data_IF_196329505760
#
_entry.id   IF_196329505760
#
_cell.length_a   1.000
_cell.length_b   1.000
_cell.length_c   1.000
_cell.angle_alpha   90.00
_cell.angle_beta   90.00
_cell.angle_gamma   90.00
#
_symmetry.space_group_name_H-M   'P 1'
#
loop_
_entity.id
_entity.type
_entity.pdbx_description
1 polymer ?
#
# COMPACT_ATOMS: atom_id res chain seq x y z
N UNK A 1 44.93 22.36 -7.08
CA UNK A 1 44.02 21.08 -6.44
C UNK A 1 44.71 21.16 -4.63
N UNK A 2 45.34 21.49 -4.27
CA UNK A 2 45.99 20.13 -2.74
C UNK A 2 45.72 21.57 -1.71
N UNK A 3 44.71 22.46 -1.99
CA UNK A 3 43.82 22.87 -0.71
C UNK A 3 42.60 22.76 -0.58
N UNK A 4 41.67 22.06 -1.78
CA UNK A 4 40.17 21.37 -1.79
C UNK A 4 40.58 19.88 -0.93
N UNK A 5 41.70 19.20 -1.11
CA UNK A 5 41.54 17.90 -0.44
C UNK A 5 41.92 18.14 1.08
N UNK A 6 42.77 19.17 1.60
CA UNK A 6 42.68 19.33 2.60
C UNK A 6 41.33 19.95 3.66
N UNK A 7 40.52 20.64 3.19
CA UNK A 7 39.20 20.81 3.35
C UNK A 7 38.25 19.55 3.79
N UNK A 8 38.48 18.79 2.27
CA UNK A 8 37.42 17.38 2.62
C UNK A 8 37.74 16.54 3.23
N UNK A 9 39.23 16.52 4.26
CA UNK A 9 39.34 16.10 5.20
C UNK A 9 39.23 16.05 6.52
N UNK A 10 38.84 17.87 6.76
CA UNK A 10 38.31 17.60 7.69
C UNK A 10 37.47 17.99 7.91
N UNK A 11 36.31 17.82 7.22
CA UNK A 11 34.93 17.73 6.85
C UNK A 11 34.39 16.17 7.28
N UNK A 12 35.13 15.53 6.59
CA UNK A 12 34.91 14.02 7.35
C UNK A 12 35.78 13.32 8.17
N UNK A 13 36.43 13.57 8.87
CA UNK A 13 36.94 13.45 10.53
C UNK A 13 35.90 14.38 11.39
N UNK A 14 34.92 15.25 11.28
CA UNK A 14 33.98 15.61 11.95
C UNK A 14 32.63 15.18 11.94
N UNK A 15 32.54 14.33 11.00
CA UNK A 15 31.30 13.67 10.80
C UNK A 15 31.55 12.58 11.69
N UNK A 16 32.66 11.72 11.76
CA UNK A 16 32.73 10.32 12.70
C UNK A 16 32.90 10.78 14.11
N UNK A 17 32.71 11.84 14.69
CA UNK A 17 32.77 12.17 15.90
C UNK A 17 31.69 12.28 16.57
N UNK A 18 30.77 12.51 15.65
CA UNK A 18 29.19 12.33 16.28
C UNK A 18 28.04 11.62 16.59
N UNK A 19 28.86 10.41 16.16
CA UNK A 19 27.99 9.04 16.13
C UNK A 19 27.94 8.27 17.65
N UNK A 20 27.67 9.01 18.66
CA UNK A 20 27.81 8.18 20.13
C UNK A 20 26.11 8.70 20.75
N UNK A 21 25.53 8.04 20.23
CA UNK A 21 24.27 7.87 20.99
C UNK A 21 23.77 6.61 21.96
N UNK A 22 23.74 6.79 23.33
CA UNK A 22 23.34 5.64 24.25
C UNK A 22 22.59 4.50 23.48
N UNK A 23 23.33 3.22 23.47
CA UNK A 23 22.07 2.33 23.67
C UNK A 23 21.81 2.20 25.32
N UNK A 24 20.38 2.33 25.37
CA UNK A 24 19.82 1.79 26.69
C UNK A 24 19.79 -0.12 26.77
N UNK A 25 20.82 -0.38 26.85
CA UNK A 25 20.56 -1.76 27.46
C UNK A 25 19.32 -2.66 28.57
N UNK A 26 18.32 -2.82 27.40
CA UNK A 26 17.60 -3.57 28.47
C UNK A 26 18.14 -5.19 28.26
N UNK A 27 17.77 -5.44 29.35
CA UNK A 27 18.46 -6.47 29.86
C UNK A 27 16.88 -7.71 30.02
N UNK A 28 16.98 -8.68 29.56
CA UNK A 28 15.55 -9.90 29.80
C UNK A 28 15.94 -10.05 30.61
N UNK A 29 14.32 -10.20 31.55
CA UNK A 29 13.91 -10.85 32.79
C UNK A 29 13.84 -12.46 32.24
N UNK A 30 14.24 -13.06 33.10
CA UNK A 30 14.22 -14.74 32.85
C UNK A 30 12.44 -14.67 32.97
N UNK A 31 11.89 -15.69 32.68
CA UNK A 31 10.67 -16.10 33.33
C UNK A 31 10.74 -16.59 34.37
N UNK A 32 10.50 -16.54 34.89
CA UNK A 32 10.25 -17.36 36.43
C UNK A 32 9.24 -18.29 36.36
N UNK A 33 9.96 -19.27 35.91
CA UNK A 33 9.03 -20.99 36.21
C UNK A 33 8.53 -21.20 37.58
N UNK A 34 7.23 -20.91 37.64
CA UNK A 34 6.33 -21.47 38.74
C UNK A 34 6.72 -22.88 39.00
N UNK A 35 6.92 -23.17 39.75
CA UNK A 35 7.13 -25.05 40.16
C UNK A 35 5.68 -25.11 40.49
N UNK A 36 4.89 -26.23 39.60
CA UNK A 36 3.87 -26.99 39.90
C UNK A 36 4.23 -28.22 40.78
N UNK A 37 4.06 -28.38 41.96
CA UNK A 37 3.66 -28.95 42.94
C UNK A 37 3.54 -30.49 42.35
N UNK A 38 3.77 -31.37 42.36
CA UNK A 38 3.72 -32.81 41.87
C UNK A 38 3.09 -33.49 43.28
N UNK A 39 2.21 -34.06 43.08
CA UNK A 39 1.58 -35.07 44.45
C UNK A 39 2.56 -36.01 45.12
N UNK A 40 2.62 -36.21 45.73
CA UNK A 40 3.47 -37.37 46.62
C UNK A 40 2.67 -38.68 46.51
N UNK A 41 3.52 -39.34 45.25
CA UNK A 41 2.68 -40.92 45.54
C UNK A 41 3.72 -42.19 46.31
N UNK A 42 2.42 -42.56 47.28
CA UNK A 42 3.14 -43.28 48.52
C UNK A 42 3.43 -44.25 47.66
N UNK A 43 4.95 -44.94 48.16
CA UNK A 43 5.55 -46.52 47.66
C UNK A 43 4.89 -47.32 48.39
N UNK A 44 3.75 -47.70 47.85
CA UNK A 44 3.45 -49.31 48.36
C UNK A 44 4.68 -50.77 47.76
N UNK A 45 4.92 -51.28 48.26
CA UNK A 45 5.98 -52.34 48.39
C UNK A 45 5.49 -53.74 47.72
N UNK A 46 5.81 -54.22 46.29
CA UNK A 46 5.86 -55.18 45.84
C UNK A 46 6.20 -56.52 46.29
N UNK A 47 5.94 -57.44 46.12
CA UNK A 47 7.54 -58.72 46.38
C UNK A 47 7.65 -59.14 45.39
N UNK A 48 9.50 -59.45 45.59
CA UNK A 48 10.22 -60.00 43.99
C UNK A 48 9.22 -61.29 43.58
N UNK A 49 9.14 -61.27 42.60
CA UNK A 49 8.98 -62.32 41.42
C UNK A 49 9.66 -62.49 40.97
N UNK A 50 10.26 -64.09 40.32
CA UNK A 50 11.20 -64.62 39.68
C UNK A 50 11.16 -64.08 38.10
N UNK A 51 12.42 -63.91 37.95
CA UNK A 51 13.38 -64.24 36.77
C UNK A 51 12.52 -65.15 35.82
N UNK A 52 11.86 -64.81 34.72
CA UNK A 52 11.30 -65.38 33.55
C UNK A 52 12.25 -65.05 32.29
N UNK A 53 12.74 -66.06 31.07
CA UNK A 53 13.64 -65.70 30.48
C UNK A 53 13.23 -65.12 29.11
N UNK A 54 14.44 -64.68 28.77
CA UNK A 54 13.68 -63.19 27.43
C UNK A 54 12.97 -64.08 26.34
N UNK A 55 11.82 -63.47 26.13
CA UNK A 55 11.01 -63.76 25.34
C UNK A 55 11.39 -62.89 24.07
N UNK A 56 11.87 -63.33 23.09
CA UNK A 56 11.98 -62.94 21.52
C UNK A 56 10.90 -62.10 20.85
N UNK A 57 11.04 -60.92 21.45
CA UNK A 57 9.59 -60.46 20.81
C UNK A 57 10.17 -60.01 19.15
N UNK A 58 9.08 -60.68 18.13
CA UNK A 58 9.39 -60.46 16.63
C UNK A 58 9.66 -58.69 16.69
N UNK A 59 10.42 -57.94 15.28
CA UNK A 59 10.55 -56.69 15.49
C UNK A 59 9.07 -56.29 14.38
N UNK A 60 8.40 -54.98 15.58
CA UNK A 60 7.39 -54.64 14.65
C UNK A 60 8.02 -53.70 13.57
N UNK A 61 7.36 -54.01 12.17
CA UNK A 61 7.41 -53.87 11.29
C UNK A 61 7.25 -51.84 11.33
N UNK A 62 8.06 -50.94 10.92
CA UNK A 62 8.40 -49.95 11.31
C UNK A 62 7.60 -49.61 9.57
N UNK A 63 6.43 -48.57 9.69
CA UNK A 63 5.19 -48.31 8.35
C UNK A 63 6.22 -47.67 7.33
N UNK A 64 5.86 -47.82 6.49
CA UNK A 64 6.95 -47.49 5.26
C UNK A 64 6.76 -46.04 5.45
N UNK A 65 7.53 -45.17 5.21
CA UNK A 65 7.48 -43.60 4.64
C UNK A 65 6.33 -43.57 4.16
N UNK A 66 5.29 -42.71 4.47
CA UNK A 66 4.42 -41.82 3.59
C UNK A 66 4.58 -40.99 2.89
N UNK A 67 4.30 -41.01 1.48
CA UNK A 67 5.40 -40.24 0.60
C UNK A 67 4.46 -38.75 0.97
N UNK A 68 5.68 -37.90 0.98
CA UNK A 68 5.16 -36.31 1.46
C UNK A 68 4.28 -35.80 0.01
N UNK A 69 3.31 -35.02 0.65
CA UNK A 69 1.82 -34.53 -0.46
C UNK A 69 3.04 -33.76 -1.39
N UNK A 70 2.87 -33.46 -2.67
CA UNK A 70 3.34 -32.72 -3.41
C UNK A 70 3.21 -31.36 -3.13
N UNK A 71 4.13 -30.32 -3.55
CA UNK A 71 4.01 -28.94 -3.06
C UNK A 71 2.36 -28.04 -3.69
N UNK A 72 2.07 -27.50 -3.46
CA UNK A 72 0.69 -26.90 -4.30
C UNK A 72 1.22 -25.86 -5.25
N UNK A 73 0.84 -25.99 -6.26
CA UNK A 73 1.26 -24.95 -7.41
C UNK A 73 0.60 -23.70 -7.33
N UNK A 74 1.67 -22.73 -7.58
CA UNK A 74 0.36 -21.03 -7.63
C UNK A 74 1.29 -20.49 -8.55
N UNK A 75 -0.08 -20.25 -9.34
CA UNK A 75 0.24 -18.87 -10.70
C UNK A 75 -0.49 -17.98 -10.55
N UNK A 76 -0.06 -16.85 -11.74
CA UNK A 76 -0.54 -15.51 -11.67
C UNK A 76 -1.76 -15.56 -13.47
N UNK A 77 -2.26 -14.69 -12.78
CA UNK A 77 -3.26 -14.18 -14.23
C UNK A 77 -2.72 -13.04 -14.81
N UNK A 78 -3.08 -12.24 -16.09
CA UNK A 78 -2.38 -11.25 -16.38
C UNK A 78 -2.74 -9.66 -15.37
N UNK A 79 -3.64 -9.80 -15.13
CA UNK A 79 -4.64 -8.61 -13.79
C UNK A 79 -3.29 -8.52 -12.39
N UNK A 80 -2.69 -8.90 -12.61
CA UNK A 80 -1.80 -9.22 -11.04
C UNK A 80 -0.69 -8.50 -11.15
N UNK A 81 -0.96 -7.39 -10.00
CA UNK A 81 0.10 -5.62 -10.30
C UNK A 81 1.73 -6.82 -10.13
N UNK A 82 2.53 -5.76 -10.14
CA UNK A 82 3.94 -6.88 -9.93
C UNK A 82 4.53 -6.88 -8.43
N UNK A 83 3.87 -5.71 -7.60
CA UNK A 83 4.46 -5.94 -6.43
C UNK A 83 3.63 -6.84 -5.89
N UNK A 84 2.43 -6.85 -5.84
CA UNK A 84 1.58 -8.04 -5.04
C UNK A 84 2.42 -9.58 -5.81
N UNK A 85 2.91 -9.99 -7.00
CA UNK A 85 3.31 -10.92 -7.44
C UNK A 85 4.73 -11.27 -6.80
N UNK A 86 5.50 -9.95 -6.68
CA UNK A 86 6.41 -10.23 -5.56
C UNK A 86 6.26 -10.77 -4.28
N UNK A 87 5.68 -9.83 -3.57
CA UNK A 87 4.97 -10.51 -2.33
C UNK A 87 4.68 -11.66 -2.31
N UNK A 88 4.19 -12.30 -3.29
CA UNK A 88 3.22 -13.95 -3.28
C UNK A 88 4.78 -14.67 -3.36
N UNK A 89 5.79 -14.88 -4.50
CA UNK A 89 6.88 -15.14 -4.94
C UNK A 89 7.80 -15.30 -3.66
N UNK A 90 7.59 -14.40 -2.41
CA UNK A 90 8.13 -14.42 -1.27
C UNK A 90 8.02 -15.06 -0.61
N UNK A 91 6.26 -15.29 -0.35
CA UNK A 91 5.76 -15.86 0.36
C UNK A 91 6.09 -17.81 0.11
N UNK A 92 5.72 -18.02 -1.20
CA UNK A 92 6.03 -19.18 -1.38
C UNK A 92 7.66 -19.55 -1.60
N UNK A 93 8.78 -18.97 -1.27
CA UNK A 93 9.94 -18.90 -1.46
C UNK A 93 9.87 -19.39 0.46
N UNK A 94 9.52 -18.80 1.18
CA UNK A 94 9.22 -19.20 2.94
C UNK A 94 8.78 -20.33 3.03
N UNK A 95 7.88 -21.23 2.54
CA UNK A 95 7.58 -22.52 2.71
C UNK A 95 7.27 -23.13 1.25
N UNK A 96 8.97 -23.37 1.00
CA UNK A 96 8.97 -24.27 -0.35
C UNK A 96 8.41 -25.86 -0.08
N UNK A 97 8.55 -26.25 0.79
CA UNK A 97 8.16 -27.61 1.06
C UNK A 97 6.48 -27.77 0.83
N UNK A 98 6.09 -26.29 0.86
CA UNK A 98 4.45 -26.39 0.75
C UNK A 98 3.89 -26.20 -0.23
N UNK A 99 4.52 -24.94 -1.04
CA UNK A 99 4.34 -23.92 -2.19
C UNK A 99 5.05 -24.43 -3.24
N UNK A 100 5.02 -24.34 -4.57
CA UNK A 100 6.11 -23.89 -5.42
C UNK A 100 5.14 -23.08 -6.73
N UNK A 101 6.04 -22.28 -7.43
CA UNK A 101 5.40 -21.46 -8.46
C UNK A 101 5.10 -22.64 -9.31
N UNK A 102 4.10 -22.10 -10.68
CA UNK A 102 4.18 -22.52 -11.52
C UNK A 102 3.66 -21.84 -12.63
N UNK A 103 4.14 -21.71 -14.12
CA UNK A 103 4.04 -20.76 -15.22
C UNK A 103 2.58 -21.11 -15.71
N UNK A 104 1.75 -22.51 -15.80
CA UNK A 104 1.08 -23.29 -16.37
C UNK A 104 0.81 -24.19 -15.66
N UNK A 105 -0.60 -24.55 -16.10
CA UNK A 105 -1.45 -25.48 -15.13
C UNK A 105 -1.14 -25.51 -13.71
N UNK A 106 -1.19 -23.94 -12.50
CA UNK A 106 -1.02 -23.99 -11.54
C UNK A 106 -2.61 -24.70 -10.87
N UNK A 107 -2.15 -25.23 -9.63
CA UNK A 107 -3.39 -25.97 -8.71
C UNK A 107 -4.31 -24.53 -8.41
N UNK A 108 -3.12 -23.17 -7.60
CA UNK A 108 -4.10 -21.84 -7.48
C UNK A 108 -3.83 -20.86 -8.28
N UNK A 109 -4.41 -20.05 -9.16
CA UNK A 109 -3.94 -18.85 -9.87
C UNK A 109 -4.83 -17.91 -9.15
N UNK A 110 -3.94 -16.75 -8.99
CA UNK A 110 -3.95 -15.25 -8.18
C UNK A 110 -4.57 -14.32 -9.39
N UNK A 111 -6.31 -14.54 -9.05
CA UNK A 111 -6.74 -13.64 -10.09
C UNK A 111 -7.32 -12.24 -9.98
N UNK A 112 -7.87 -10.95 -10.82
CA UNK A 112 -8.47 -10.40 -10.08
C UNK A 112 -9.95 -10.66 -10.12
N UNK A 113 -11.08 -9.90 -9.64
CA UNK A 113 -12.42 -9.64 -9.30
C UNK A 113 -12.60 -10.87 -8.79
N UNK A 114 -11.94 -11.60 -7.86
CA UNK A 114 -12.64 -12.28 -6.84
C UNK A 114 -13.54 -12.12 -5.55
N UNK A 115 -14.42 -13.51 -5.65
CA UNK A 115 -15.04 -13.07 -4.55
C UNK A 115 -14.93 -13.20 -3.15
N UNK A 116 -13.80 -13.96 -2.78
CA UNK A 116 -13.16 -13.62 -1.50
C UNK A 116 -11.39 -12.76 -1.84
N UNK A 117 -11.66 -11.62 -1.72
CA UNK A 117 -10.09 -10.91 -2.14
C UNK A 117 -8.88 -11.43 -1.07
N UNK A 118 -7.94 -11.66 -1.21
CA UNK A 118 -6.63 -11.71 -0.15
C UNK A 118 -5.94 -10.28 -0.66
N UNK A 119 -6.57 -9.71 -1.48
CA UNK A 119 -5.38 -8.37 -1.27
C UNK A 119 -6.77 -7.09 -2.49
N UNK A 120 -7.10 -5.76 -1.89
CA UNK A 120 -6.99 -5.38 -2.50
C UNK A 120 -6.22 -3.70 -3.43
N UNK A 121 -6.22 -3.60 -4.16
CA UNK A 121 -5.03 -3.10 -5.28
C UNK A 121 -5.96 -1.91 -5.85
N UNK A 122 -5.78 -0.36 -5.07
CA UNK A 122 -5.66 0.61 -5.21
C UNK A 122 -4.73 1.48 -6.89
N UNK A 123 -5.71 1.84 -7.66
CA UNK A 123 -5.50 2.71 -8.85
C UNK A 123 -5.62 4.10 -8.91
N UNK A 124 -4.97 5.03 -9.50
CA UNK A 124 -5.23 6.30 -9.49
C UNK A 124 -4.71 6.52 -10.69
N UNK A 125 -6.42 7.87 -11.31
CA UNK A 125 -6.05 7.84 -12.80
C UNK A 125 -5.41 9.45 -12.61
N UNK A 126 -4.39 10.46 -13.49
CA UNK A 126 -3.25 10.85 -12.92
C UNK A 126 -3.05 11.57 -14.25
N UNK A 127 -3.22 12.42 -14.34
CA UNK A 127 -2.34 13.66 -15.01
C UNK A 127 -0.81 14.41 -15.21
N UNK A 128 -0.18 14.69 -15.38
CA UNK A 128 0.77 16.02 -15.32
C UNK A 128 0.00 17.30 -14.08
N UNK A 129 1.04 17.92 -13.29
CA UNK A 129 0.20 18.31 -12.27
C UNK A 129 -0.18 19.77 -12.96
N UNK A 130 0.16 20.34 -13.63
CA UNK A 130 -0.40 21.62 -14.44
C UNK A 130 -2.16 21.36 -15.34
N UNK A 131 -2.94 20.56 -14.40
CA UNK A 131 -4.12 20.46 -15.20
C UNK A 131 -5.30 21.09 -14.32
N UNK A 132 -6.19 21.28 -14.63
CA UNK A 132 -7.00 22.25 -14.27
C UNK A 132 -8.48 20.80 -13.76
N UNK A 133 -8.66 20.17 -14.79
CA UNK A 133 -9.60 19.15 -13.67
C UNK A 133 -9.17 18.36 -12.59
N UNK A 134 -10.16 18.44 -12.22
CA UNK A 134 -10.06 18.06 -10.12
C UNK A 134 -10.69 16.26 -10.70
N UNK A 135 -11.43 16.28 -11.15
CA UNK A 135 -12.48 14.91 -11.31
C UNK A 135 -12.46 14.46 -12.64
N UNK A 136 -12.95 13.18 -13.19
CA UNK A 136 -13.36 12.59 -14.24
C UNK A 136 -14.23 11.56 -14.01
N UNK A 137 -15.13 11.09 -14.26
CA UNK A 137 -16.33 9.73 -14.27
C UNK A 137 -15.66 8.72 -14.30
N UNK A 138 -15.95 7.37 -13.83
CA UNK A 138 -15.23 6.06 -14.21
C UNK A 138 -15.54 5.70 -15.62
N UNK A 139 -16.43 6.40 -16.58
CA UNK A 139 -17.32 5.68 -17.48
C UNK A 139 -16.36 6.70 -18.17
N UNK A 140 -15.71 7.87 -18.28
CA UNK A 140 -14.82 8.67 -19.16
C UNK A 140 -13.43 7.86 -19.24
N UNK A 141 -13.34 7.51 -17.73
CA UNK A 141 -12.08 6.69 -17.87
C UNK A 141 -11.95 5.51 -18.69
N UNK A 142 -12.86 4.43 -18.74
CA UNK A 142 -13.61 3.30 -19.53
C UNK A 142 -13.11 3.54 -21.04
N UNK A 143 -14.10 4.94 -21.36
CA UNK A 143 -13.76 5.11 -22.74
C UNK A 143 -12.62 5.39 -23.21
N UNK A 144 -11.41 6.57 -21.90
CA UNK A 144 -10.36 6.76 -22.37
C UNK A 144 -9.66 5.28 -23.05
N UNK A 145 -10.17 4.63 -22.50
CA UNK A 145 -9.40 3.13 -22.17
C UNK A 145 -9.78 2.25 -23.57
N UNK A 146 -10.66 2.55 -24.37
CA UNK A 146 -11.01 1.72 -24.94
C UNK A 146 -11.08 2.12 -26.44
N UNK A 147 -10.73 3.77 -26.02
CA UNK A 147 -10.47 4.81 -27.79
C UNK A 147 -8.87 4.80 -27.83
N UNK A 148 -8.21 4.06 -26.74
CA UNK A 148 -6.46 4.29 -26.87
C UNK A 148 -5.55 5.64 -26.95
N UNK A 149 -7.00 5.90 -25.80
CA UNK A 149 -6.63 7.56 -24.84
C UNK A 149 -5.85 7.87 -23.58
N UNK A 150 -5.44 6.92 -23.21
CA UNK A 150 -4.50 6.73 -21.87
C UNK A 150 -3.32 6.43 -22.51
N UNK A 151 -2.40 6.95 -21.71
CA UNK A 151 -0.56 6.75 -21.95
C UNK A 151 -0.42 5.78 -20.63
N UNK A 152 0.50 4.74 -21.62
CA UNK A 152 0.02 3.53 -20.23
C UNK A 152 1.83 2.83 -20.65
N UNK A 153 1.90 2.54 -19.06
CA UNK A 153 2.93 1.13 -19.37
C UNK A 153 2.54 -0.29 -19.89
N UNK A 154 3.09 -1.31 -20.06
CA UNK A 154 2.99 -2.48 -20.62
C UNK A 154 2.34 -3.09 -19.88
N UNK A 155 3.12 -2.90 -18.44
CA UNK A 155 2.18 -3.39 -17.26
C UNK A 155 1.21 -2.94 -16.77
N UNK A 156 0.49 -1.91 -17.21
CA UNK A 156 -0.54 -1.20 -16.91
C UNK A 156 -1.87 -1.67 -18.01
N UNK A 157 -1.36 -1.73 -19.39
CA UNK A 157 -2.15 -1.94 -20.66
C UNK A 157 -2.64 -3.55 -20.07
N UNK A 158 -1.63 -4.55 -19.88
CA UNK A 158 -1.68 -5.96 -19.73
C UNK A 158 -2.92 -5.86 -18.41
N UNK A 159 -2.71 -5.14 -17.65
CA UNK A 159 -3.76 -5.19 -16.35
C UNK A 159 -5.10 -4.48 -16.78
N UNK A 160 -5.37 -3.85 -17.45
CA UNK A 160 -6.25 -3.15 -18.20
C UNK A 160 -7.24 -3.78 -18.66
N UNK A 161 -6.38 -4.67 -19.36
CA UNK A 161 -6.93 -5.97 -20.41
C UNK A 161 -7.45 -7.18 -19.59
N UNK A 162 -6.93 -7.43 -18.38
CA UNK A 162 -7.25 -8.87 -17.78
C UNK A 162 -8.51 -8.34 -16.69
N UNK A 163 -7.92 -6.69 -16.71
CA UNK A 163 -9.60 -6.04 -16.29
C UNK A 163 -11.00 -5.81 -16.88
N UNK A 164 -10.54 -5.19 -17.57
CA UNK A 164 -11.60 -4.23 -18.61
C UNK A 164 -11.86 -4.69 -20.29
N UNK A 165 -10.91 -5.59 -19.94
CA UNK A 165 -10.72 -6.49 -21.69
C UNK A 165 -10.13 -5.70 -22.24
N UNK A 166 -10.09 -6.20 -23.92
CA UNK A 166 -9.50 -5.48 -24.85
C UNK A 166 -9.90 -4.21 -25.65
N UNK A 167 -8.93 -2.91 -25.65
CA UNK A 167 -9.38 -1.95 -25.66
C UNK A 167 -10.14 -2.06 -27.33
N UNK A 168 -10.94 -0.92 -28.18
CA UNK A 168 -10.78 -0.75 -29.57
C UNK A 168 -9.97 -0.02 -30.56
N UNK A 169 -9.12 0.52 -29.55
CA UNK A 169 -7.77 0.86 -30.31
C UNK A 169 -7.01 0.80 -29.10
N UNK A 170 -5.66 0.35 -29.40
CA UNK A 170 -4.73 0.14 -28.49
C UNK A 170 -4.53 1.61 -28.10
N UNK A 171 -3.59 1.46 -26.54
CA UNK A 171 -3.69 2.66 -26.15
C UNK A 171 -1.87 2.94 -26.38
N UNK A 172 -1.62 3.94 -26.06
CA UNK A 172 0.22 4.67 -26.52
C UNK A 172 0.59 3.36 -25.58
N UNK A 173 1.79 3.21 -25.63
CA UNK A 173 2.65 2.38 -24.76
C UNK A 173 3.91 2.99 -24.59
N UNK A 174 4.13 3.33 -23.03
CA UNK A 174 5.99 3.66 -23.09
C UNK A 174 6.41 3.18 -21.65
N UNK A 175 7.85 3.14 -21.64
CA UNK A 175 8.53 2.40 -20.93
C UNK A 175 8.28 2.95 -19.47
N UNK A 176 8.43 2.05 -18.47
CA UNK A 176 7.99 2.54 -16.95
C UNK A 176 8.51 4.18 -16.82
N UNK A 177 9.82 4.15 -17.12
CA UNK A 177 10.67 5.34 -16.59
C UNK A 177 10.80 6.55 -17.47
N UNK A 178 9.71 5.86 -18.35
CA UNK A 178 9.34 7.37 -19.55
C UNK A 178 8.52 7.96 -19.04
N UNK A 179 7.23 7.35 -18.54
CA UNK A 179 6.31 7.77 -18.38
C UNK A 179 5.52 8.88 -18.28
N UNK A 180 6.53 9.29 -17.02
CA UNK A 180 5.88 11.22 -16.34
C UNK A 180 6.39 11.84 -17.23
N UNK A 181 7.61 11.62 -17.83
CA UNK A 181 8.29 12.68 -18.78
C UNK A 181 7.45 12.74 -20.13
N UNK A 182 7.06 11.71 -20.82
CA UNK A 182 6.08 11.71 -21.77
C UNK A 182 4.65 11.92 -21.44
N UNK A 183 4.47 12.09 -20.62
CA UNK A 183 3.12 12.80 -19.86
C UNK A 183 3.16 14.62 -19.80
N UNK A 184 4.22 15.06 -19.58
CA UNK A 184 4.33 16.40 -19.52
C UNK A 184 4.90 16.83 -20.87
N UNK A 185 5.48 16.15 -21.76
CA UNK A 185 5.86 16.52 -23.02
C UNK A 185 4.58 16.39 -24.56
N UNK A 186 3.75 15.63 -23.88
CA UNK A 186 2.41 15.67 -24.60
C UNK A 186 1.10 16.17 -24.33
N UNK A 187 1.27 16.62 -22.83
CA UNK A 187 0.23 17.69 -22.41
C UNK A 187 0.51 19.25 -23.18
N UNK A 188 -0.32 19.21 -24.20
CA UNK A 188 -0.23 20.85 -24.71
C UNK A 188 -1.33 21.62 -24.45
N UNK A 189 -2.11 21.59 -23.60
CA UNK A 189 -3.31 22.27 -23.16
C UNK A 189 -3.26 21.99 -21.62
N UNK A 190 -4.16 23.14 -20.52
CA UNK A 190 -4.62 22.31 -19.42
C UNK A 190 -5.97 22.19 -18.83
N UNK A 191 -6.88 22.33 -19.75
CA UNK A 191 -8.32 22.21 -19.89
C UNK A 191 -8.28 20.68 -20.48
N UNK A 192 -7.47 19.77 -21.19
CA UNK A 192 -7.74 19.02 -22.04
C UNK A 192 -6.80 18.30 -21.94
N UNK A 193 -6.35 17.40 -20.19
CA UNK A 193 -5.17 16.72 -20.00
C UNK A 193 -5.34 15.21 -20.37
N UNK A 194 -3.52 15.09 -20.64
CA UNK A 194 -3.15 13.49 -21.44
C UNK A 194 -3.08 12.67 -19.92
N UNK A 195 -4.01 11.54 -20.14
CA UNK A 195 -4.53 10.61 -19.06
C UNK A 195 -3.63 9.80 -18.75
N UNK A 196 -3.21 9.18 -17.66
CA UNK A 196 -2.69 7.87 -17.51
C UNK A 196 -3.24 7.04 -15.89
N UNK A 197 -3.12 5.87 -15.94
CA UNK A 197 -3.69 4.94 -15.02
C UNK A 197 -2.18 4.48 -14.60
N UNK A 198 -2.03 4.52 -13.20
CA UNK A 198 -0.81 4.28 -12.37
C UNK A 198 -1.52 3.44 -10.58
N UNK A 199 -0.45 2.34 -10.49
CA UNK A 199 -0.76 2.10 -8.97
C UNK A 199 -0.67 3.03 -8.26
N UNK A 200 -1.47 3.05 -7.22
CA UNK A 200 -1.08 4.54 -5.98
C UNK A 200 0.12 4.05 -5.29
N UNK A 201 1.02 3.59 -4.99
CA UNK A 201 2.66 3.13 -4.76
C UNK A 201 3.29 4.31 -5.92
N UNK A 202 2.85 4.20 -6.79
CA UNK A 202 3.78 4.60 -8.06
C UNK A 202 3.29 5.91 -8.17
N UNK A 203 2.37 7.05 -7.57
CA UNK A 203 2.18 7.82 -7.21
C UNK A 203 3.59 9.30 -7.12
N UNK A 204 3.70 10.65 -8.04
CA UNK A 204 4.94 11.13 -7.70
C UNK A 204 4.41 12.91 -7.70
N UNK A 205 5.03 13.48 -7.08
CA UNK A 205 4.19 15.38 -6.73
C UNK A 205 4.36 15.67 -8.28
N UNK A 206 5.05 15.03 -9.16
CA UNK A 206 5.16 15.50 -11.21
C UNK A 206 3.50 14.96 -11.27
N UNK A 207 2.61 14.47 -10.35
CA UNK A 207 1.15 13.99 -11.16
C UNK A 207 0.27 14.73 -10.42
N UNK A 208 -1.01 14.77 -11.15
CA UNK A 208 -1.93 15.29 -10.24
C UNK A 208 -2.64 14.64 -10.44
N UNK A 209 -3.33 13.99 -9.10
CA UNK A 209 -4.54 12.46 -9.43
C UNK A 209 -5.52 13.54 -9.04
N UNK A 210 -6.58 12.59 -10.50
CA UNK A 210 -8.27 13.16 -10.61
C UNK A 210 -9.18 12.61 -9.65
N UNK A 211 -9.96 13.04 -8.70
CA UNK A 211 -10.96 12.41 -8.33
C UNK A 211 -11.86 10.91 -9.21
N UNK A 212 -12.40 9.93 -8.99
CA UNK A 212 -12.98 9.44 -9.84
C UNK A 212 -14.55 9.45 -9.27
N UNK A 213 -15.14 9.70 -9.67
CA UNK A 213 -16.93 10.00 -9.59
C UNK A 213 -16.84 10.60 -7.92
N UNK A 214 -16.10 11.69 -7.85
CA UNK A 214 -16.09 12.51 -6.38
C UNK A 214 -14.86 11.85 -5.11
N UNK A 215 -14.55 10.42 -5.41
CA UNK A 215 -13.94 9.95 -5.04
C UNK A 215 -12.41 9.80 -5.06
N UNK A 216 -11.00 10.06 -4.05
CA UNK A 216 -9.71 10.01 -4.49
C UNK A 216 -8.94 9.76 -3.15
N UNK A 217 -7.87 9.40 -3.81
CA UNK A 217 -7.25 8.01 -3.10
C UNK A 217 -6.15 8.61 -2.34
N UNK A 218 -6.11 9.69 -1.99
CA UNK A 218 -5.32 10.97 -1.76
C UNK A 218 -5.80 11.93 -0.67
N UNK A 219 -7.42 11.60 -0.90
CA UNK A 219 -8.21 12.58 0.06
C UNK A 219 -8.16 11.62 1.36
N UNK A 220 -8.61 12.60 2.50
CA UNK A 220 -8.93 12.86 3.93
C UNK A 220 -10.15 11.62 3.49
N UNK A 221 -11.16 12.22 2.60
CA UNK A 221 -12.37 11.33 2.62
C UNK A 221 -12.63 10.38 1.90
N UNK A 222 -11.27 10.28 1.27
CA UNK A 222 -11.49 8.89 0.33
C UNK A 222 -12.13 7.44 1.25
N UNK A 223 -13.13 7.53 0.02
CA UNK A 223 -13.91 5.66 0.30
C UNK A 223 -13.67 4.68 -0.29
N UNK A 224 -12.74 3.69 0.20
CA UNK A 224 -12.42 2.10 -0.36
C UNK A 224 -13.26 1.53 -0.84
N UNK A 225 -14.31 1.69 -0.88
CA UNK A 225 -15.67 0.86 -0.65
C UNK A 225 -16.14 1.04 -1.87
N UNK A 226 -16.46 2.51 -2.41
CA UNK A 226 -17.49 3.06 -3.77
C UNK A 226 -16.05 3.49 -4.71
N UNK A 227 -14.97 3.06 -4.70
CA UNK A 227 -13.82 3.28 -5.19
C UNK A 227 -13.89 2.74 -6.28
N UNK A 228 -14.10 3.27 -7.78
CA UNK A 228 -14.45 2.29 -9.08
C UNK A 228 -13.09 2.36 -9.77
N UNK A 229 -11.77 2.14 -9.07
CA UNK A 229 -10.12 1.83 -9.57
C UNK A 229 -9.75 1.27 -8.38
N UNK A 230 -10.65 0.52 -7.41
CA UNK A 230 -10.23 -0.44 -6.57
C UNK A 230 -10.01 -2.04 -7.27
N UNK A 231 -8.93 -2.93 -7.48
CA UNK A 231 -9.18 -4.01 -8.30
C UNK A 231 -9.18 -5.13 -7.11
N UNK A 232 -9.96 -5.48 -6.39
CA UNK A 232 -10.07 -6.87 -5.80
C UNK A 232 -9.48 -8.33 -6.37
N UNK A 233 -8.70 -8.50 -5.48
CA UNK A 233 -7.79 -9.75 -6.17
C UNK A 233 -7.65 -10.92 -5.14
N UNK A 234 -7.71 -12.12 -5.22
CA UNK A 234 -7.94 -13.24 -4.79
C UNK A 234 -7.63 -14.89 -5.31
N UNK A 235 -7.21 -15.93 -5.20
CA UNK A 235 -7.31 -16.76 -5.10
C UNK A 235 -8.14 -17.98 -6.27
N UNK A 236 -8.08 -18.42 -7.34
CA UNK A 236 -8.48 -19.36 -7.72
C UNK A 236 -8.28 -20.90 -8.00
N UNK A 237 -8.95 -21.80 -7.47
CA UNK A 237 -8.80 -22.91 -7.72
C UNK A 237 -9.38 -23.90 -6.99
N UNK A 238 -9.17 -24.96 -6.79
CA UNK A 238 -10.28 -26.21 -5.63
C UNK A 238 -10.31 -25.73 -4.55
N UNK A 239 -11.53 -25.67 -3.89
CA UNK A 239 -11.85 -25.08 -2.31
C UNK A 239 -10.99 -25.52 -1.48
N UNK A 240 -9.99 -26.73 -1.52
CA UNK A 240 -9.21 -27.67 -0.82
C UNK A 240 -8.07 -26.98 -0.99
N UNK A 241 -7.51 -26.34 -2.16
CA UNK A 241 -6.18 -25.45 -2.18
C UNK A 241 -6.39 -24.37 -1.69
N UNK A 242 -7.53 -23.56 -1.77
CA UNK A 242 -7.57 -22.21 -1.37
C UNK A 242 -7.70 -22.40 0.16
N UNK A 243 -8.04 -23.55 0.63
CA UNK A 243 -8.07 -23.91 2.09
C UNK A 243 -6.93 -24.29 3.20
N UNK A 244 -5.91 -24.28 2.16
CA UNK A 244 -4.60 -24.91 2.44
C UNK A 244 -3.47 -23.61 1.86
N UNK A 245 -3.64 -22.26 1.48
CA UNK A 245 -3.37 -21.46 0.81
C UNK A 245 -3.83 -20.00 1.82
N UNK A 246 -4.96 -20.71 2.63
CA UNK A 246 -5.04 -19.68 3.01
C UNK A 246 -4.55 -19.22 4.48
N UNK A 247 -4.11 -20.22 5.42
CA UNK A 247 -3.31 -19.36 6.53
C UNK A 247 -1.88 -19.50 6.13
N UNK A 248 -1.39 -19.65 5.20
CA UNK A 248 -0.05 -19.19 4.53
C UNK A 248 -0.20 -17.80 3.95
N UNK A 249 -1.38 -17.27 3.98
CA UNK A 249 -1.27 -15.86 3.65
C UNK A 249 -1.55 -14.81 4.58
N UNK A 250 -1.12 -13.59 4.82
CA UNK A 250 -0.92 -12.87 5.77
C UNK A 250 -2.84 -12.03 5.50
N UNK A 251 -2.87 -11.25 6.40
CA UNK A 251 -4.58 -10.11 6.36
C UNK A 251 -4.05 -9.40 4.86
N UNK A 252 -5.46 -9.36 4.53
CA UNK A 252 -5.30 -8.73 3.09
C UNK A 252 -4.30 -8.04 2.69
N UNK A 253 -3.93 -7.80 1.76
CA UNK A 253 -2.54 -6.75 0.88
C UNK A 253 -3.66 -5.78 0.08
N UNK A 254 -2.46 -4.63 0.62
CA UNK A 254 -3.14 -3.54 -0.38
C UNK A 254 -1.89 -2.50 -0.55
N UNK A 255 -2.01 -1.56 -1.87
CA UNK A 255 -1.37 -0.67 -1.74
C UNK A 255 -0.92 0.94 -1.24
N UNK A 256 -2.00 0.86 -0.63
CA UNK A 256 -2.82 1.66 -0.49
C UNK A 256 -2.28 2.08 1.65
N UNK A 257 -1.42 2.76 1.78
CA UNK A 257 -1.87 2.34 3.25
C UNK A 257 -2.00 3.71 3.65
N UNK A 258 -3.19 4.02 4.66
CA UNK A 258 -3.59 4.96 5.34
C UNK A 258 -2.62 5.61 6.37
N UNK A 259 -2.08 4.50 7.51
CA UNK A 259 -1.13 5.08 8.24
C UNK A 259 0.16 5.63 7.53
N UNK A 260 0.51 5.36 6.59
CA UNK A 260 1.53 6.26 6.11
C UNK A 260 1.41 7.43 5.19
N UNK A 261 -0.19 7.73 4.94
CA UNK A 261 -0.39 9.29 4.47
C UNK A 261 -0.14 10.25 5.72
N UNK A 262 0.04 11.07 5.20
CA UNK A 262 -0.22 12.80 5.65
C UNK A 262 -0.81 13.62 5.12
N UNK A 263 -1.92 14.37 5.50
CA UNK A 263 -2.75 15.10 5.24
C UNK A 263 -2.20 16.68 5.45
N UNK A 264 -1.48 17.69 4.55
CA UNK A 264 -1.59 18.37 5.05
C UNK A 264 -2.03 19.58 4.51
N UNK A 265 -3.08 20.47 4.76
CA UNK A 265 -3.88 21.83 4.51
C UNK A 265 -2.89 23.31 4.80
N UNK A 266 -2.61 23.78 3.71
CA UNK A 266 -1.81 24.88 3.81
C UNK A 266 -2.58 26.05 3.57
N UNK A 267 -2.64 27.17 4.16
CA UNK A 267 -2.98 28.01 3.09
C UNK A 267 -2.31 28.88 2.87
N UNK A 268 -1.89 29.54 1.45
CA UNK A 268 -1.78 31.14 1.19
C UNK A 268 -1.74 32.13 2.28
N UNK A 269 -0.88 33.46 1.96
CA UNK A 269 -0.97 34.30 2.54
C UNK A 269 -2.79 34.63 3.11
N UNK A 270 -2.90 34.20 4.04
CA UNK A 270 -4.43 34.79 4.88
C UNK A 270 -4.34 36.25 5.04
N UNK A 271 -4.60 36.99 4.00
CA UNK A 271 -4.62 38.63 3.88
C UNK A 271 -6.14 38.42 3.94
N UNK A 272 -6.71 38.88 4.95
CA UNK A 272 -8.22 39.07 5.44
C UNK A 272 -8.44 40.55 4.33
N UNK A 273 -8.96 40.13 3.29
CA UNK A 273 -9.20 41.16 2.44
C UNK A 273 -10.58 42.25 2.43
N UNK A 274 -10.52 43.32 1.91
CA UNK A 274 -12.24 44.17 2.42
C UNK A 274 -13.11 43.40 1.84
N UNK A 275 -13.28 42.17 0.97
CA UNK A 275 -14.54 41.24 1.00
C UNK A 275 -14.83 40.81 1.69
N UNK A 276 -13.66 39.92 2.43
CA UNK A 276 -13.55 39.10 3.81
C UNK A 276 -14.09 39.75 4.66
N UNK A 277 -13.77 41.12 5.46
CA UNK A 277 -13.92 41.69 6.44
C UNK A 277 -15.51 42.58 6.01
N UNK A 278 -16.21 43.17 5.62
CA UNK A 278 -17.75 43.30 4.20
C UNK A 278 -18.25 41.85 5.47
N UNK A 279 -18.03 40.62 5.27
CA UNK A 279 -18.59 39.25 5.42
C UNK A 279 -18.58 39.06 6.91
N UNK A 280 -17.46 39.36 7.48
CA UNK A 280 -17.04 39.31 8.76
C UNK A 280 -18.40 40.58 9.84
N UNK A 281 -18.14 41.91 9.41
CA UNK A 281 -19.12 42.93 9.99
C UNK A 281 -21.09 42.34 9.45
N UNK A 282 -21.25 41.30 8.55
CA UNK A 282 -22.42 41.03 7.91
C UNK A 282 -23.00 39.40 9.22
N UNK A 283 -21.62 38.56 8.99
CA UNK A 283 -22.20 37.19 9.67
C UNK A 283 -21.08 36.87 10.90
N UNK A 284 -20.74 37.76 11.70
CA UNK A 284 -19.97 37.88 12.72
C UNK A 284 -18.34 37.36 12.21
N UNK A 285 -17.66 38.24 13.15
CA UNK A 285 -15.79 38.17 12.88
C UNK A 285 -15.49 36.68 13.07
N UNK A 286 -16.23 35.41 13.42
CA UNK A 286 -15.83 34.11 13.96
C UNK A 286 -16.25 33.38 12.40
N UNK A 287 -17.33 34.16 11.35
CA UNK A 287 -17.56 33.18 9.98
C UNK A 287 -16.87 32.76 8.98
N UNK A 288 -15.49 33.55 8.79
CA UNK A 288 -14.84 33.22 7.74
C UNK A 288 -13.74 31.81 8.49
N UNK A 289 -13.56 31.72 9.42
CA UNK A 289 -13.01 30.45 10.52
C UNK A 289 -13.79 29.54 10.33
N UNK A 290 -14.82 29.53 10.62
CA UNK A 290 -15.96 28.89 10.74
C UNK A 290 -16.59 28.00 9.78
N UNK A 291 -16.15 28.82 8.52
CA UNK A 291 -16.02 28.10 6.95
C UNK A 291 -15.32 27.29 6.45
N UNK A 292 -13.98 27.54 6.52
CA UNK A 292 -12.83 27.01 6.40
C UNK A 292 -12.34 25.94 7.84
N UNK A 293 -13.40 25.45 8.93
CA UNK A 293 -12.79 24.97 10.06
C UNK A 293 -12.88 23.06 9.25
N UNK A 294 -13.93 23.27 8.35
CA UNK A 294 -13.99 21.77 8.07
C UNK A 294 -12.89 21.30 6.84
N UNK A 295 -11.71 22.10 6.29
CA UNK A 295 -11.15 21.63 5.43
C UNK A 295 -9.57 21.44 6.50
N UNK A 296 -9.92 22.72 7.56
CA UNK A 296 -8.81 22.49 8.55
C UNK A 296 -8.70 21.58 9.32
N UNK A 297 -9.45 21.10 9.81
CA UNK A 297 -9.42 19.83 10.82
C UNK A 297 -9.57 18.26 10.73
N UNK A 298 -10.42 18.57 8.78
CA UNK A 298 -9.77 17.17 8.12
C UNK A 298 -7.91 16.65 8.20
N UNK A 299 -7.26 17.87 8.40
CA UNK A 299 -6.26 17.24 7.98
C UNK A 299 -4.97 17.01 9.04
N UNK A 300 -4.16 16.39 8.44
CA UNK A 300 -3.24 15.94 9.93
C UNK A 300 -2.14 17.02 10.61
N UNK A 301 -2.13 17.51 9.72
CA UNK A 301 -1.11 18.95 9.75
C UNK A 301 -2.19 20.00 9.09
N UNK A 302 -2.30 21.31 10.04
CA UNK A 302 -2.87 22.80 9.40
C UNK A 302 -2.41 23.70 9.54
N UNK A 303 -1.80 24.29 8.52
CA UNK A 303 -0.89 25.55 8.77
C UNK A 303 -1.40 26.63 8.00
N UNK A 304 -1.73 28.26 8.86
CA UNK A 304 -1.92 29.14 8.38
C UNK A 304 -1.11 29.96 8.25
N UNK A 305 -0.38 30.63 6.93
CA UNK A 305 -0.21 32.04 6.94
C UNK A 305 -0.72 33.30 7.36
N UNK A 306 -0.40 33.96 8.36
CA UNK A 306 -1.11 35.38 8.90
C UNK A 306 -0.17 36.73 8.39
N UNK A 307 -0.98 36.99 7.35
CA UNK A 307 -0.31 38.33 6.71
C UNK A 307 -0.56 40.04 6.92
N UNK A 308 -1.95 39.93 7.58
CA UNK A 308 -2.53 40.85 7.97
C UNK A 308 -2.02 41.98 9.16
N UNK A 309 -1.97 43.23 8.33
CA UNK A 309 -1.47 44.42 8.94
C UNK A 309 -2.46 44.68 10.37
N UNK A 310 -2.20 45.04 11.49
CA UNK A 310 -2.67 45.90 12.42
C UNK A 310 -2.79 47.36 12.29
N UNK A 311 -3.56 48.18 11.38
CA UNK A 311 -3.27 49.32 11.47
C UNK A 311 -4.44 49.87 12.37
N UNK A 312 -4.20 51.10 13.36
CA UNK A 312 -4.93 51.44 13.77
C UNK A 312 -6.15 52.65 13.31
N UNK A 313 -5.66 53.25 12.32
CA UNK A 313 -6.87 53.57 11.39
C UNK A 313 -7.43 53.13 9.93
N UNK A 314 -7.25 51.75 10.28
CA UNK A 314 -8.06 51.05 9.09
C UNK A 314 -9.48 51.50 8.72
N UNK A 315 -9.94 51.70 7.50
CA UNK A 315 -11.28 52.39 7.17
C UNK A 315 -12.09 51.22 6.98
N UNK A 316 -13.46 51.19 7.52
CA UNK A 316 -14.39 50.47 7.07
C UNK A 316 -14.72 49.87 6.28
N UNK A 317 -14.90 48.54 5.83
CA UNK A 317 -14.99 47.90 4.49
C UNK A 317 -16.04 48.44 3.86
N UNK A 318 -15.59 48.51 2.02
CA UNK A 318 -16.77 49.15 1.19
C UNK A 318 -16.84 47.82 0.43
#
# INVERSE_FOLDING_TARGET
>A
MRKYYLLAFVTFVFVLLTACQTAVSVSPVPPTLAAATAPTVVATAVPATATTEPTNVPPTATPPPTATPAPLTVGFDTAVPAELKTAVETAVQAVPEQLALAETDADLVLKAQAEAPIAEWIFAVAAPFPTFADDISLAEVQEAWRNGALLLTPEMDAILRGWWGDPATAATMVAPELLIDTLWQTQTAYDDPVLTIVPFEQLTPRLKVLAVDGNSPISVNYDQASYGLKLSLGWAGEETAVAQMQPLWPEPLTNRHDELLTHLTMTGPSGLSRAVADRMEKYGYKYPGEEIAPIMQAADIAHMSHENAFAPACPDPT
#
